data_IF_899416578229
#
_entry.id   IF_899416578229
#
_cell.length_a   1.000
_cell.length_b   1.000
_cell.length_c   1.000
_cell.angle_alpha   90.00
_cell.angle_beta   90.00
_cell.angle_gamma   90.00
#
_symmetry.space_group_name_H-M   'P 1'
#
loop_
_entity.id
_entity.type
_entity.pdbx_description
1 polymer ?
#
# COMPACT_ATOMS: atom_id res chain seq x y z
N UNK A 1 23.99 29.61 -25.87
CA UNK A 1 22.67 29.52 -25.92
C UNK A 1 23.20 28.49 -24.74
N UNK A 2 22.77 28.99 -23.61
CA UNK A 2 22.21 28.37 -22.02
C UNK A 2 20.99 27.51 -22.23
N UNK A 3 21.40 26.20 -21.63
CA UNK A 3 20.21 25.42 -21.31
C UNK A 3 18.86 26.10 -20.71
N UNK A 4 17.99 25.77 -20.47
CA UNK A 4 16.96 26.39 -19.90
C UNK A 4 16.86 25.26 -18.38
N UNK A 5 17.19 25.88 -17.34
CA UNK A 5 17.01 25.85 -15.91
C UNK A 5 15.87 25.34 -15.45
N UNK A 6 15.92 23.69 -15.77
CA UNK A 6 15.02 22.54 -15.00
C UNK A 6 14.73 22.82 -13.71
N UNK A 7 13.72 22.97 -13.66
CA UNK A 7 13.06 23.77 -11.89
C UNK A 7 12.85 22.46 -11.51
N UNK A 8 13.52 22.58 -10.30
CA UNK A 8 13.82 21.14 -9.68
C UNK A 8 12.39 21.19 -9.19
N UNK A 9 12.15 19.25 -9.29
CA UNK A 9 10.77 19.05 -8.65
C UNK A 9 10.63 19.29 -7.25
N UNK A 10 9.40 20.07 -7.40
CA UNK A 10 8.85 20.72 -5.83
C UNK A 10 8.41 19.56 -5.43
N UNK A 11 8.66 19.52 -4.00
CA UNK A 11 8.72 18.40 -2.42
C UNK A 11 7.17 17.66 -2.99
N UNK A 12 7.26 16.63 -4.00
CA UNK A 12 6.04 15.99 -4.02
C UNK A 12 5.95 15.02 -2.76
N UNK A 13 4.70 14.88 -1.83
CA UNK A 13 4.95 14.49 -0.75
C UNK A 13 4.52 12.81 -0.89
N UNK A 14 5.32 12.80 -0.51
CA UNK A 14 5.83 10.94 -0.58
C UNK A 14 4.55 9.96 -0.43
N UNK A 15 4.31 9.45 -1.21
CA UNK A 15 2.67 8.74 -1.67
C UNK A 15 2.54 7.24 -0.28
N UNK A 16 3.71 7.23 0.01
CA UNK A 16 3.88 6.49 1.13
C UNK A 16 3.92 6.67 2.44
N UNK A 17 4.23 7.90 2.66
CA UNK A 17 4.22 8.70 4.08
C UNK A 17 2.56 9.37 4.53
N UNK A 18 2.12 8.41 5.20
CA UNK A 18 0.96 9.51 5.73
C UNK A 18 1.24 11.05 6.82
N UNK A 19 0.86 12.17 6.17
CA UNK A 19 0.79 13.28 6.36
C UNK A 19 0.49 13.65 7.84
N UNK A 20 1.66 13.84 8.68
CA UNK A 20 1.48 14.35 10.32
C UNK A 20 0.09 15.20 10.44
N UNK A 21 -0.78 14.04 11.27
CA UNK A 21 -1.99 14.76 11.70
C UNK A 21 -3.31 13.83 11.18
N UNK A 22 -3.23 12.97 10.73
CA UNK A 22 -4.42 11.86 10.47
C UNK A 22 -3.78 10.34 11.96
N UNK A 23 -3.41 10.74 12.58
CA UNK A 23 -3.46 9.62 13.80
C UNK A 23 -4.72 9.34 14.31
N UNK A 24 -5.89 9.74 14.51
CA UNK A 24 -7.17 10.02 14.37
C UNK A 24 -8.21 9.01 13.35
N UNK A 25 -7.63 8.63 12.34
CA UNK A 25 -7.91 7.78 11.15
C UNK A 25 -7.11 6.79 11.35
N UNK A 26 -5.89 6.41 12.09
CA UNK A 26 -5.30 5.26 12.19
C UNK A 26 -5.97 4.21 13.48
N UNK A 27 -6.89 3.30 12.74
CA UNK A 27 -7.81 2.46 13.87
C UNK A 27 -6.56 1.81 14.36
N UNK A 28 -6.16 1.55 15.72
CA UNK A 28 -4.83 0.68 16.14
C UNK A 28 -5.44 -0.91 16.06
N UNK A 29 -4.50 -2.02 15.69
CA UNK A 29 -4.70 -3.49 15.99
C UNK A 29 -4.82 -3.62 17.35
N UNK A 30 -5.70 -3.72 18.14
CA UNK A 30 -5.77 -4.18 19.80
C UNK A 30 -4.99 -5.48 19.90
N UNK A 31 -5.24 -6.19 18.90
CA UNK A 31 -5.27 -7.87 18.64
C UNK A 31 -3.97 -8.11 19.40
N UNK A 32 -3.67 -9.25 19.76
CA UNK A 32 -2.59 -9.63 20.60
C UNK A 32 -1.41 -10.11 18.76
N UNK A 33 -0.58 -10.52 19.57
CA UNK A 33 0.50 -11.53 18.31
C UNK A 33 0.07 -12.69 17.47
N UNK A 34 -0.96 -13.38 18.39
CA UNK A 34 -1.41 -14.70 18.45
C UNK A 34 -2.79 -14.54 17.18
N UNK A 35 -3.54 -13.94 17.65
CA UNK A 35 -4.62 -13.47 17.00
C UNK A 35 -4.25 -12.51 15.77
N UNK A 36 -3.14 -11.65 15.73
CA UNK A 36 -2.88 -10.89 14.40
C UNK A 36 -2.37 -12.05 13.12
N UNK A 37 -1.51 -12.93 13.67
CA UNK A 37 -0.84 -14.24 13.19
C UNK A 37 -2.32 -14.73 12.23
N UNK A 38 -3.41 -15.58 12.94
CA UNK A 38 -4.16 -16.22 12.69
C UNK A 38 -5.07 -15.32 11.75
N UNK A 39 -5.57 -13.62 11.89
CA UNK A 39 -5.87 -13.21 10.81
C UNK A 39 -5.22 -12.89 9.76
N UNK A 40 -3.84 -12.93 9.55
CA UNK A 40 -2.95 -12.99 8.57
C UNK A 40 -3.21 -14.01 7.60
N UNK A 41 -3.45 -15.20 8.43
CA UNK A 41 -3.26 -16.45 7.92
C UNK A 41 -4.72 -16.62 6.79
N UNK A 42 -5.85 -16.68 7.88
CA UNK A 42 -7.13 -16.43 7.68
C UNK A 42 -7.14 -15.33 5.90
N UNK A 43 -6.65 -13.96 6.50
CA UNK A 43 -6.81 -13.15 5.02
C UNK A 43 -5.75 -14.15 3.35
N UNK A 44 -4.81 -14.39 4.15
CA UNK A 44 -3.84 -14.98 3.12
C UNK A 44 -4.56 -16.09 2.52
N UNK A 45 -5.13 -16.63 3.00
CA UNK A 45 -5.76 -18.23 2.58
C UNK A 45 -7.20 -17.79 1.72
N UNK A 46 -7.70 -16.57 2.17
CA UNK A 46 -8.88 -16.09 1.27
C UNK A 46 -8.17 -15.37 -0.11
N UNK A 47 -7.46 -14.97 0.09
CA UNK A 47 -6.57 -14.13 -1.22
C UNK A 47 -6.31 -15.33 -2.40
N UNK A 48 -5.92 -16.43 -1.72
CA UNK A 48 -4.91 -17.87 -2.48
C UNK A 48 -6.07 -18.76 -2.89
N UNK A 49 -7.67 -18.00 -2.69
CA UNK A 49 -8.51 -19.01 -3.37
C UNK A 49 -8.62 -18.80 -4.22
N UNK A 50 -8.62 -20.32 -5.14
CA UNK A 50 -8.80 -21.02 -6.40
C UNK A 50 -9.73 -19.83 -6.99
N UNK A 51 -8.89 -19.17 -8.23
CA UNK A 51 -9.88 -18.69 -9.39
C UNK A 51 -9.26 -17.25 -9.65
N UNK A 52 -8.18 -16.50 -9.07
CA UNK A 52 -7.78 -15.18 -9.51
C UNK A 52 -6.78 -15.26 -10.67
N UNK A 53 -7.00 -15.90 -11.69
CA UNK A 53 -6.87 -15.83 -13.03
C UNK A 53 -6.57 -14.37 -13.21
N UNK A 54 -5.07 -13.65 -13.50
CA UNK A 54 -4.95 -12.56 -13.45
C UNK A 54 -5.23 -12.29 -15.46
N UNK A 55 -6.32 -11.35 -14.78
CA UNK A 55 -7.30 -11.20 -16.13
C UNK A 55 -6.07 -10.22 -16.97
N UNK A 56 -5.19 -9.89 -16.30
CA UNK A 56 -3.99 -8.84 -16.79
C UNK A 56 -3.33 -9.45 -17.85
N UNK A 57 -2.99 -10.58 -17.93
CA UNK A 57 -1.92 -11.88 -18.10
C UNK A 57 -2.81 -12.42 -19.75
N UNK A 58 -4.06 -12.07 -19.79
CA UNK A 58 -4.82 -12.34 -21.11
C UNK A 58 -4.36 -11.36 -22.24
N UNK A 59 -3.93 -10.52 -22.02
CA UNK A 59 -3.64 -9.47 -23.65
C UNK A 59 -2.48 -9.39 -24.16
N UNK A 60 -1.21 -10.06 -23.86
CA UNK A 60 0.21 -9.99 -24.51
C UNK A 60 -0.02 -11.22 -25.69
#
# INVERSE_FOLDING_TARGET
MDAPDTPEPEDRPDPTKMAPGYSHLLLHDTRTPEEKLAASLKESARRSGRGRSKWWEKGS
#
